data_IF_723126599453
#
_entry.id   IF_723126599453
#
_cell.length_a   1.000
_cell.length_b   1.000
_cell.length_c   1.000
_cell.angle_alpha   90.00
_cell.angle_beta   90.00
_cell.angle_gamma   90.00
#
_symmetry.space_group_name_H-M   'P 1'
#
loop_
_entity.id
_entity.type
_entity.pdbx_description
1 polymer ?
#
# COMPACT_ATOMS: atom_id res chain seq x y z
N UNK A 1 23.90 -10.32 48.50
CA UNK A 1 24.37 -11.37 47.28
C UNK A 1 23.30 -11.91 46.67
N UNK A 2 23.35 -11.08 45.61
CA UNK A 2 22.03 -11.64 44.42
C UNK A 2 22.82 -11.68 43.54
N UNK A 3 23.03 -13.08 42.71
CA UNK A 3 23.81 -13.46 41.72
C UNK A 3 23.45 -12.72 40.53
N UNK A 4 24.32 -11.90 39.70
CA UNK A 4 23.37 -11.50 38.57
C UNK A 4 23.30 -12.69 37.36
N UNK A 5 23.27 -13.27 37.37
CA UNK A 5 22.67 -14.14 36.02
C UNK A 5 21.31 -15.26 36.95
N UNK A 6 20.68 -14.66 37.52
CA UNK A 6 19.51 -15.39 37.96
C UNK A 6 18.66 -14.60 37.80
N UNK A 7 18.43 -13.92 36.48
CA UNK A 7 17.05 -12.83 35.96
C UNK A 7 16.70 -14.05 34.91
N UNK A 8 15.93 -14.79 35.92
CA UNK A 8 14.98 -15.79 35.56
C UNK A 8 14.54 -15.49 33.94
N UNK A 9 14.32 -16.40 33.23
CA UNK A 9 13.75 -17.01 31.76
C UNK A 9 12.59 -16.47 32.03
N UNK A 10 12.09 -15.46 31.83
CA UNK A 10 10.70 -15.00 31.83
C UNK A 10 10.65 -15.32 29.72
N UNK A 11 10.12 -16.64 29.10
CA UNK A 11 9.80 -16.80 28.34
C UNK A 11 8.85 -15.56 27.59
N UNK A 12 9.12 -14.88 27.05
CA UNK A 12 8.06 -13.93 26.21
C UNK A 12 6.93 -14.65 26.09
N UNK A 13 6.22 -14.03 26.65
CA UNK A 13 4.54 -14.39 26.46
C UNK A 13 4.48 -14.04 24.51
N UNK A 14 3.87 -15.32 24.02
CA UNK A 14 3.75 -14.95 22.85
C UNK A 14 3.27 -13.64 22.82
N UNK A 15 3.76 -12.67 21.79
CA UNK A 15 4.30 -11.28 21.32
C UNK A 15 2.64 -11.48 20.24
N UNK A 16 0.88 -11.20 20.49
CA UNK A 16 0.15 -11.60 19.91
C UNK A 16 0.49 -10.19 19.32
N UNK A 17 0.61 -10.24 17.63
CA UNK A 17 0.55 -8.71 16.77
C UNK A 17 -0.49 -7.99 16.92
N UNK A 18 -1.03 -7.07 17.54
CA UNK A 18 -1.92 -6.18 17.81
C UNK A 18 -2.98 -6.09 16.77
N UNK A 19 -4.65 -6.57 16.74
CA UNK A 19 -5.42 -6.31 16.41
C UNK A 19 -5.91 -5.37 15.00
N UNK A 20 -6.04 -6.19 13.96
CA UNK A 20 -5.94 -5.15 12.72
C UNK A 20 -6.18 -5.74 11.38
N UNK A 21 -5.72 -5.19 10.64
CA UNK A 21 -5.96 -5.61 9.16
C UNK A 21 -4.37 -5.99 8.35
N UNK A 22 -4.72 -7.52 8.07
CA UNK A 22 -3.89 -7.80 7.73
C UNK A 22 -3.07 -6.86 5.83
N UNK A 23 -1.95 -7.65 5.55
CA UNK A 23 -1.41 -6.93 4.72
C UNK A 23 -2.06 -7.74 3.16
N UNK A 24 -2.78 -7.10 2.52
CA UNK A 24 -3.26 -7.19 1.70
C UNK A 24 -3.20 -6.48 -0.43
N UNK A 25 -3.60 -7.14 -0.90
CA UNK A 25 -3.14 -6.91 -2.19
C UNK A 25 -4.32 -6.85 -3.14
N UNK A 26 -4.71 -6.03 -3.40
CA UNK A 26 -6.04 -5.31 -4.34
C UNK A 26 -5.95 -5.40 -5.32
N UNK A 27 -5.02 -5.97 -6.41
CA UNK A 27 -4.82 -6.22 -8.10
C UNK A 27 -4.14 -4.66 -8.72
N UNK A 28 -3.92 -3.97 -7.65
CA UNK A 28 -3.02 -2.82 -8.09
C UNK A 28 -1.96 -2.45 -6.89
N UNK A 29 -2.09 -2.35 -5.78
CA UNK A 29 -0.88 -1.90 -4.39
C UNK A 29 -1.04 -2.65 -3.33
N UNK A 30 -0.32 -2.78 -2.70
CA UNK A 30 -0.10 -3.52 -1.27
C UNK A 30 -0.59 -2.65 -0.80
N UNK A 31 -1.41 -2.74 0.34
CA UNK A 31 -2.30 -2.12 1.54
C UNK A 31 -1.33 -2.83 2.52
N UNK A 32 -0.20 -2.53 3.20
CA UNK A 32 0.48 -2.72 4.60
C UNK A 32 -0.35 -2.97 5.72
N UNK A 33 -0.18 -3.88 6.92
CA UNK A 33 -0.78 -4.51 8.04
C UNK A 33 -1.35 -3.06 8.33
N UNK A 34 -2.19 -2.59 8.93
CA UNK A 34 -2.62 -1.63 9.82
C UNK A 34 -3.48 -1.89 10.72
N UNK A 35 -3.63 -1.34 11.80
CA UNK A 35 -4.65 -0.99 13.47
C UNK A 35 -5.89 -1.16 13.18
N UNK A 36 -6.83 -1.46 13.90
CA UNK A 36 -8.27 -0.99 13.96
C UNK A 36 -8.14 0.15 14.47
N UNK A 37 -9.11 0.87 13.45
CA UNK A 37 -9.61 2.89 13.78
C UNK A 37 -8.33 3.24 12.73
N UNK A 38 -7.34 2.96 12.10
CA UNK A 38 -6.62 3.61 11.42
C UNK A 38 -7.22 3.77 9.97
N UNK A 39 -6.44 4.63 9.03
CA UNK A 39 -7.42 5.06 8.14
C UNK A 39 -5.81 5.41 7.18
N UNK A 40 -5.78 4.64 5.74
CA UNK A 40 -4.68 4.92 5.49
C UNK A 40 -4.89 5.27 3.96
N UNK A 41 -4.22 6.72 3.59
CA UNK A 41 -4.46 7.23 2.68
C UNK A 41 -3.27 7.26 1.92
N UNK A 42 -3.58 7.40 0.51
CA UNK A 42 -2.31 6.91 -0.70
C UNK A 42 -2.66 7.89 -1.83
N UNK A 43 -1.86 8.79 -2.36
CA UNK A 43 -1.88 9.96 -3.61
C UNK A 43 -2.14 8.96 -4.74
N UNK A 44 -2.47 9.41 -5.46
CA UNK A 44 -2.82 8.63 -6.70
C UNK A 44 -1.19 8.32 -8.17
N UNK A 45 -0.54 9.77 -7.29
CA UNK A 45 1.05 9.43 -7.42
C UNK A 45 1.78 8.28 -7.76
N UNK A 46 1.62 7.55 -6.31
CA UNK A 46 2.33 6.74 -5.44
C UNK A 46 1.49 5.37 -6.19
N UNK A 47 0.24 5.32 -6.74
CA UNK A 47 -0.19 4.17 -7.38
C UNK A 47 0.53 3.92 -8.97
N UNK A 48 0.29 5.03 -9.32
CA UNK A 48 0.99 5.17 -11.04
C UNK A 48 1.48 6.34 -11.38
N UNK A 49 2.54 6.88 -11.97
CA UNK A 49 2.81 8.29 -12.53
C UNK A 49 2.24 8.61 -13.77
N UNK A 50 1.28 7.92 -14.31
CA UNK A 50 0.61 8.11 -15.33
C UNK A 50 -0.68 8.81 -14.81
N UNK A 51 -1.01 8.88 -13.82
CA UNK A 51 -2.39 9.56 -13.36
C UNK A 51 -2.52 10.48 -12.48
N UNK A 52 -2.91 11.53 -13.01
CA UNK A 52 -2.99 12.76 -12.32
C UNK A 52 -2.69 12.66 -11.16
N UNK A 53 -1.67 13.62 -10.34
CA UNK A 53 -1.18 13.96 -8.89
C UNK A 53 -2.10 14.09 -7.62
N UNK A 54 -3.11 14.83 -8.27
CA UNK A 54 -4.25 15.61 -7.35
C UNK A 54 -4.63 15.09 -6.34
N UNK A 55 -5.27 13.68 -6.78
CA UNK A 55 -6.28 12.76 -6.14
C UNK A 55 -5.93 11.78 -5.03
N UNK A 56 -6.75 11.13 -3.70
CA UNK A 56 -5.97 10.09 -3.01
C UNK A 56 -7.56 9.19 -2.99
N UNK A 57 -6.69 8.03 -2.47
CA UNK A 57 -7.80 6.88 -1.93
C UNK A 57 -7.79 6.62 -0.70
N UNK A 58 -8.37 6.29 0.33
CA UNK A 58 -8.22 5.78 1.20
C UNK A 58 -9.31 4.60 1.83
N UNK A 59 -8.39 3.39 2.55
CA UNK A 59 -8.78 2.51 3.32
C UNK A 59 -8.55 2.60 4.81
N UNK A 60 -10.32 1.88 5.59
CA UNK A 60 -10.39 2.49 7.01
C UNK A 60 -10.03 0.74 7.55
N UNK A 61 -8.90 0.59 8.21
CA UNK A 61 -8.98 -0.69 8.89
C UNK A 61 -10.08 -0.52 10.15
N UNK A 62 -10.74 -1.79 10.01
CA UNK A 62 -11.93 -1.74 10.91
C UNK A 62 -11.63 -3.35 11.65
N UNK A 63 -12.16 -3.36 13.11
CA UNK A 63 -12.45 -4.68 13.23
C UNK A 63 -13.00 -6.32 12.76
N UNK A 64 -13.17 -5.77 11.11
CA UNK A 64 -13.73 -7.10 10.49
C UNK A 64 -12.80 -6.92 9.19
N UNK A 65 -11.57 -5.83 9.13
CA UNK A 65 -10.58 -6.06 8.02
C UNK A 65 -10.91 -4.51 7.61
N UNK A 66 -10.14 -4.88 5.84
CA UNK A 66 -9.91 -3.57 5.28
C UNK A 66 -11.48 -3.52 4.75
N UNK A 67 -11.83 -1.75 4.81
CA UNK A 67 -13.24 -1.45 4.12
C UNK A 67 -13.01 -1.40 2.80
N UNK A 68 -14.30 -1.11 1.69
CA UNK A 68 -13.76 -0.79 0.53
C UNK A 68 -12.93 0.34 0.21
N UNK A 69 -12.22 0.74 -1.00
CA UNK A 69 -11.85 1.58 -1.18
C UNK A 69 -12.68 2.70 -1.47
N UNK A 70 -12.28 4.15 -1.06
CA UNK A 70 -13.14 5.50 -1.35
C UNK A 70 -12.38 6.56 -1.48
N UNK A 71 -12.57 7.43 -2.66
CA UNK A 71 -13.42 7.13 -3.82
C UNK A 71 -12.65 5.54 -4.20
N UNK A 72 -13.55 5.23 -5.55
CA UNK A 72 -12.89 4.13 -6.54
C UNK A 72 -11.13 4.46 -6.98
N UNK A 73 -10.52 3.90 -7.40
CA UNK A 73 -9.51 4.41 -8.07
C UNK A 73 -9.71 4.74 -9.47
N UNK A 74 -10.84 4.95 -10.18
CA UNK A 74 -11.09 5.62 -11.03
C UNK A 74 -11.87 7.17 -10.98
N UNK A 75 -12.63 7.12 -9.86
CA UNK A 75 -13.00 8.45 -9.76
C UNK A 75 -11.89 8.93 -8.85
N UNK A 76 -10.51 8.67 -8.27
CA UNK A 76 -9.61 9.45 -7.41
C UNK A 76 -8.64 9.90 -8.51
N UNK A 77 -8.57 9.04 -9.42
CA UNK A 77 -7.16 9.12 -10.36
C UNK A 77 -7.27 8.99 -11.77
N UNK A 78 -8.21 10.22 -11.71
CA UNK A 78 -8.08 10.23 -13.34
C UNK A 78 -7.04 10.50 -14.28
N UNK A 79 -7.05 9.70 -15.01
CA UNK A 79 -5.57 9.62 -15.75
C UNK A 79 -5.24 10.84 -16.51
N UNK A 80 -4.05 11.36 -16.42
CA UNK A 80 -3.75 12.55 -17.12
C UNK A 80 -3.99 12.32 -18.74
N UNK A 81 -4.56 13.52 -18.84
CA UNK A 81 -5.11 13.75 -20.42
C UNK A 81 -3.45 14.14 -20.82
N UNK A 82 -3.21 13.19 -21.80
CA UNK A 82 -2.24 12.95 -22.48
C UNK A 82 -2.71 14.02 -23.68
N UNK A 83 -3.12 15.17 -24.24
CA UNK A 83 -2.79 15.38 -25.52
C UNK A 83 -2.29 14.84 -26.20
N UNK A 84 -2.83 13.72 -27.06
CA UNK A 84 -2.14 13.21 -28.10
C UNK A 84 -1.64 13.86 -29.06
N UNK A 85 -0.62 15.18 -29.47
CA UNK A 85 -0.17 15.21 -30.62
C UNK A 85 0.84 14.47 -30.91
N UNK A 86 0.06 13.44 -32.09
CA UNK A 86 0.27 12.48 -32.69
C UNK A 86 1.82 13.35 -33.29
N UNK A 87 3.23 12.46 -32.87
CA UNK A 87 4.85 12.56 -33.79
C UNK A 87 5.11 11.36 -32.91
N UNK A 88 5.57 10.61 -34.17
CA UNK A 88 6.20 9.22 -34.37
C UNK A 88 7.51 9.72 -34.23
N UNK A 89 8.20 9.19 -32.91
CA UNK A 89 9.81 9.63 -32.85
C UNK A 89 10.04 8.01 -31.96
N UNK A 90 10.46 6.74 -32.88
CA UNK A 90 11.81 6.55 -32.89
C UNK A 90 11.46 5.00 -31.42
N UNK A 91 11.11 4.20 -31.41
CA UNK A 91 10.80 3.32 -30.60
C UNK A 91 12.43 3.18 -30.83
N UNK A 92 13.02 2.74 -29.45
CA UNK A 92 14.17 1.99 -28.91
C UNK A 92 14.82 2.68 -27.52
N UNK A 93 14.49 2.16 -26.57
CA UNK A 93 15.12 1.88 -25.63
C UNK A 93 14.52 1.65 -23.92
N UNK A 94 13.54 0.37 -23.54
CA UNK A 94 13.90 -0.03 -22.97
C UNK A 94 13.38 0.63 -20.84
N UNK A 95 12.06 0.56 -20.45
CA UNK A 95 11.88 1.24 -19.05
C UNK A 95 10.14 0.93 -18.92
N UNK A 96 9.95 0.00 -19.31
CA UNK A 96 8.54 -0.75 -18.15
C UNK A 96 7.87 0.12 -17.12
N UNK A 97 6.74 0.86 -17.21
CA UNK A 97 6.09 0.81 -15.94
C UNK A 97 5.46 -0.41 -15.73
N UNK A 98 5.46 -1.18 -16.14
CA UNK A 98 4.79 -3.00 -15.84
C UNK A 98 5.47 -3.73 -14.54
N UNK A 99 6.74 -3.19 -14.24
CA UNK A 99 7.45 -4.08 -13.03
C UNK A 99 7.23 -3.36 -11.51
N UNK A 100 6.10 -2.84 -11.18
CA UNK A 100 5.56 -2.51 -9.88
C UNK A 100 4.09 -3.09 -9.56
N UNK A 101 3.17 -3.83 -10.60
CA UNK A 101 2.26 -4.79 -10.17
C UNK A 101 2.75 -5.89 -9.39
N UNK A 102 3.44 -6.08 -8.74
CA UNK A 102 4.29 -7.60 -7.64
C UNK A 102 3.07 -7.79 -6.86
N UNK A 103 2.65 -8.49 -6.49
CA UNK A 103 2.10 -9.37 -5.43
C UNK A 103 3.00 -8.69 -4.30
N UNK A 104 2.23 -7.94 -2.50
CA UNK A 104 2.79 -8.09 -1.61
C UNK A 104 4.52 -8.98 -1.62
N UNK A 105 4.86 -8.47 -1.57
CA UNK A 105 6.65 -9.34 -0.99
C UNK A 105 6.50 -9.55 0.12
N UNK A 106 6.45 -9.94 1.35
CA UNK A 106 6.62 -10.24 2.34
C UNK A 106 8.38 -9.82 3.04
#
# INVERSE_FOLDING_TARGET
MTDPRNRKSLNPLPVRPPPGCRTEWDEIRCWLRAEVGQVVNVSCAEVSQLFNNEGYIFRNCTKDGWTDLYPTYEEACEFGEDVATESEVGVERGGGAYWKIWPCHT
#
